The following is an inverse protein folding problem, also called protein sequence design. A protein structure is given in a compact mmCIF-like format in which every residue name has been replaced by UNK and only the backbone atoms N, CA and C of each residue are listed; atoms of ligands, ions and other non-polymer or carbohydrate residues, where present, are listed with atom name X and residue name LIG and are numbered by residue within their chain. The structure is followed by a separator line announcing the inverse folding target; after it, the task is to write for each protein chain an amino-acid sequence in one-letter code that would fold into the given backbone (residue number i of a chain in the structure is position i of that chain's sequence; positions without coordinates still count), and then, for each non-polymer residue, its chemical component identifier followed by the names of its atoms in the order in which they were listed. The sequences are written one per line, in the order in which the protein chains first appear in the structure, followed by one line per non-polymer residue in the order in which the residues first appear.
data_IF_586588115418
#
_entry.id   IF_586588115418
#
_cell.length_a   1.000
_cell.length_b   1.000
_cell.length_c   1.000
_cell.angle_alpha   90.00
_cell.angle_beta   90.00
_cell.angle_gamma   90.00
#
_symmetry.space_group_name_H-M   'P 1'
#
loop_
_entity.id
_entity.type
_entity.pdbx_description
1 polymer ?
#
# COMPACT_ATOMS: atom_id res chain seq x y z
N UNK A 1 8.97 12.29 26.63
CA UNK A 1 7.53 12.66 26.43
C UNK A 1 6.99 11.02 25.23
N UNK A 2 5.98 10.24 25.54
CA UNK A 2 5.79 9.13 25.11
C UNK A 2 5.07 9.65 24.18
N UNK A 3 5.50 9.28 22.26
CA UNK A 3 5.08 9.58 21.29
C UNK A 3 3.10 8.98 21.68
N UNK A 4 2.33 9.83 21.37
CA UNK A 4 0.85 10.36 21.21
C UNK A 4 0.62 8.36 20.19
N UNK A 5 1.53 8.39 19.09
CA UNK A 5 0.95 7.24 18.10
C UNK A 5 2.26 6.19 18.45
N UNK A 6 1.95 5.03 19.04
CA UNK A 6 2.55 4.02 19.50
C UNK A 6 2.67 3.21 17.60
N UNK A 7 3.93 2.87 16.98
CA UNK A 7 3.94 1.85 16.04
C UNK A 7 4.16 0.38 16.69
N UNK A 8 3.52 -0.70 16.12
CA UNK A 8 3.55 -2.48 16.56
C UNK A 8 3.94 -3.06 15.38
N UNK A 9 4.85 -4.50 15.12
CA UNK A 9 3.83 -5.19 14.44
C UNK A 9 2.80 -5.75 13.81
N UNK A 10 2.17 -5.73 12.78
CA UNK A 10 0.93 -6.47 12.42
C UNK A 10 1.14 -8.04 12.87
N UNK A 11 -0.04 -8.76 13.98
CA UNK A 11 -0.19 -9.99 13.96
C UNK A 11 -1.05 -10.54 13.01
N UNK A 12 -0.94 -11.60 12.63
CA UNK A 12 -2.56 -12.81 11.50
C UNK A 12 -3.82 -12.18 12.56
N UNK A 13 -3.90 -11.69 13.41
CA UNK A 13 -5.51 -11.59 14.04
C UNK A 13 -5.39 -9.99 13.52
N UNK A 14 -5.10 -9.26 13.47
CA UNK A 14 -4.92 -7.65 12.65
C UNK A 14 -5.20 -7.71 10.51
N UNK A 15 -5.93 -8.87 10.14
CA UNK A 15 -5.92 -9.65 8.99
C UNK A 15 -6.90 -8.31 8.52
N UNK A 16 -8.33 -8.18 9.32
CA UNK A 16 -9.05 -7.63 9.17
C UNK A 16 -8.94 -6.05 9.05
N UNK A 17 -8.49 -5.13 10.12
CA UNK A 17 -8.07 -4.18 10.03
C UNK A 17 -6.87 -3.52 8.25
N UNK A 18 -6.02 -4.38 8.20
CA UNK A 18 -4.84 -4.51 7.17
C UNK A 18 -6.11 -4.37 6.05
N UNK A 19 -7.24 -5.13 5.86
CA UNK A 19 -7.82 -5.61 4.86
C UNK A 19 -8.35 -3.80 4.58
N UNK A 20 -9.07 -3.30 5.56
CA UNK A 20 -9.93 -2.39 5.33
C UNK A 20 -8.99 -0.84 5.26
N UNK A 21 -7.30 -1.24 6.31
CA UNK A 21 -6.34 -0.28 5.72
C UNK A 21 -6.07 0.09 4.30
N UNK A 22 -5.87 -1.49 3.56
CA UNK A 22 -5.29 -1.30 2.34
C UNK A 22 -5.79 -0.86 1.56
N UNK A 23 -7.23 -0.90 1.67
CA UNK A 23 -8.67 -0.65 0.67
C UNK A 23 -8.65 0.66 0.99
N UNK A 24 -8.90 1.28 2.00
CA UNK A 24 -8.75 3.07 2.27
C UNK A 24 -7.12 3.57 1.46
N UNK A 25 -6.09 2.91 1.90
CA UNK A 25 -4.60 3.58 1.18
C UNK A 25 -4.81 3.36 -0.29
N UNK A 26 -5.53 2.47 -0.84
CA UNK A 26 -5.69 1.75 -2.41
C UNK A 26 -6.99 2.88 -3.19
N UNK A 27 -7.76 3.63 -2.29
CA UNK A 27 -8.91 3.79 -2.51
C UNK A 27 -9.79 3.51 -3.03
N UNK A 28 -10.01 2.24 -2.77
CA UNK A 28 -11.20 1.26 -3.12
C UNK A 28 -10.29 0.44 -4.27
N UNK A 29 -9.28 0.27 -4.55
CA UNK A 29 -8.93 -0.37 -5.69
C UNK A 29 -8.55 -2.06 -5.22
N UNK A 30 -8.26 -1.89 -3.84
CA UNK A 30 -8.21 -3.08 -3.34
C UNK A 30 -9.23 -4.63 -3.22
N UNK A 31 -10.22 -3.48 -2.82
CA UNK A 31 -11.90 -4.37 -2.66
C UNK A 31 -12.45 -4.16 -4.08
N UNK A 32 -12.38 -3.42 -5.26
CA UNK A 32 -12.35 -3.60 -6.40
C UNK A 32 -11.57 -4.96 -6.87
N UNK A 33 -10.57 -5.38 -7.10
CA UNK A 33 -9.87 -6.30 -7.02
C UNK A 33 -10.04 -7.80 -6.51
N UNK A 34 -10.31 -7.57 -5.63
CA UNK A 34 -11.32 -9.01 -4.34
C UNK A 34 -12.63 -8.74 -4.84
N UNK A 35 -13.20 -8.34 -5.77
CA UNK A 35 -14.50 -8.51 -6.03
C UNK A 35 -14.48 -9.62 -7.33
N UNK A 36 -13.45 -9.73 -7.99
CA UNK A 36 -13.36 -10.68 -9.07
C UNK A 36 -13.51 -12.58 -7.93
N UNK A 37 -13.09 -12.70 -6.70
CA UNK A 37 -13.40 -13.72 -5.68
C UNK A 37 -14.95 -13.71 -5.78
N UNK A 38 -15.87 -12.65 -5.02
CA UNK A 38 -17.17 -12.38 -5.36
C UNK A 38 -17.70 -13.57 -6.62
N UNK A 39 -17.31 -12.46 -7.73
CA UNK A 39 -18.26 -12.72 -8.96
C UNK A 39 -18.12 -14.75 -9.30
N UNK A 40 -16.92 -15.31 -8.65
CA UNK A 40 -16.12 -16.84 -8.90
C UNK A 40 -16.82 -17.24 -7.81
N UNK A 41 -17.75 -17.07 -6.78
CA UNK A 41 -18.24 -17.80 -5.49
C UNK A 41 -16.94 -18.42 -4.21
N UNK A 42 -16.01 -17.36 -4.56
CA UNK A 42 -14.86 -18.04 -3.75
C UNK A 42 -15.04 -17.26 -2.14
N UNK A 43 -16.09 -15.94 -2.11
CA UNK A 43 -16.18 -15.49 -1.26
C UNK A 43 -17.62 -14.80 -0.81
N UNK A 44 -18.41 -14.06 -0.22
CA UNK A 44 -19.55 -13.70 -0.27
C UNK A 44 -19.52 -12.17 -0.15
N UNK A 45 -18.10 -11.58 0.64
CA UNK A 45 -17.98 -9.99 -0.42
C UNK A 45 -16.39 -10.24 -0.67
N UNK A 46 -15.72 -8.93 -1.20
CA UNK A 46 -14.77 -8.55 -1.50
C UNK A 46 -13.97 -8.25 0.02
N UNK A 47 -14.44 -7.82 1.20
CA UNK A 47 -13.66 -7.65 2.38
C UNK A 47 -13.33 -9.29 3.30
N UNK A 48 -14.18 -10.15 2.94
CA UNK A 48 -14.00 -11.40 3.29
C UNK A 48 -12.54 -12.01 2.37
N UNK A 49 -12.69 -11.96 1.01
CA UNK A 49 -11.65 -12.64 0.57
C UNK A 49 -9.69 -11.36 0.51
N UNK A 50 -10.37 -10.13 1.05
CA UNK A 50 -9.32 -9.56 1.38
C UNK A 50 -8.63 -9.62 2.88
N UNK A 51 -9.52 -9.99 3.70
CA UNK A 51 -9.28 -10.74 5.07
C UNK A 51 -8.58 -11.65 4.95
N UNK A 52 -8.81 -12.90 4.13
CA UNK A 52 -8.42 -14.40 3.76
C UNK A 52 -6.58 -14.00 3.54
N UNK A 53 -6.85 -13.21 2.32
CA UNK A 53 -5.31 -12.34 1.73
C UNK A 53 -4.31 -11.83 2.59
N UNK A 54 -4.61 -11.06 3.96
CA UNK A 54 -4.26 -10.51 4.40
C UNK A 54 -3.83 -11.52 5.64
N UNK A 55 -4.13 -12.79 5.59
CA UNK A 55 -4.10 -13.28 6.38
C UNK A 55 -3.42 -14.58 6.34
N UNK A 56 -2.78 -14.69 5.38
CA UNK A 56 -2.23 -15.77 4.60
C UNK A 56 -0.94 -15.35 5.19
N UNK A 57 0.14 -16.60 5.59
CA UNK A 57 1.09 -16.74 6.34
C UNK A 57 2.52 -16.62 4.99
N UNK A 58 2.12 -17.28 4.09
CA UNK A 58 3.93 -16.60 3.43
C UNK A 58 2.83 -15.63 1.89
N UNK A 59 2.36 -15.04 2.41
CA UNK A 59 1.62 -13.56 0.98
C UNK A 59 2.79 -12.59 1.24
N UNK A 60 3.59 -12.41 0.28
CA UNK A 60 4.14 -11.13 0.12
C UNK A 60 2.92 -9.87 -0.15
N UNK A 61 3.43 -9.22 0.91
CA UNK A 61 2.46 -7.66 1.31
C UNK A 61 1.47 -8.46 1.98
N UNK A 62 1.52 -9.26 3.03
CA UNK A 62 0.51 -9.60 4.04
C UNK A 62 1.24 -8.71 5.25
N UNK A 63 0.39 -9.53 6.49
CA UNK A 63 0.57 -9.36 7.98
C UNK A 63 1.67 -9.16 7.93
N UNK A 64 2.92 -9.82 7.69
CA UNK A 64 4.39 -9.87 8.40
C UNK A 64 5.32 -9.23 7.69
N UNK A 65 4.70 -8.35 6.43
CA UNK A 65 5.26 -6.86 6.33
C UNK A 65 4.73 -5.77 6.22
N UNK A 66 3.77 -6.01 7.49
CA UNK A 66 2.76 -4.79 7.98
C UNK A 66 3.17 -3.69 9.79
N UNK A 67 2.99 -3.09 9.54
CA UNK A 67 3.12 -2.05 10.97
C UNK A 67 1.72 -1.83 10.94
N UNK A 68 1.33 -1.83 11.98
CA UNK A 68 -0.02 -0.84 13.01
C UNK A 68 0.35 0.22 13.39
N UNK A 69 -0.08 1.25 13.13
CA UNK A 69 -0.02 2.96 13.82
C UNK A 69 -1.64 2.45 15.12
N UNK A 70 -0.94 2.56 16.65
CA UNK A 70 -1.87 3.26 17.01
C UNK A 70 -2.26 4.30 17.84
N UNK A 71 -3.21 5.04 17.86
CA UNK A 71 -3.16 6.67 18.13
C UNK A 71 -5.04 5.90 19.02
N UNK A 72 -4.64 6.91 20.20
CA UNK A 72 -6.18 7.15 21.05
C UNK A 72 -7.37 5.80 21.24
N UNK A 73 -6.14 4.59 21.58
CA UNK A 73 -5.75 3.72 21.96
C UNK A 73 -7.21 2.73 21.14
N UNK A 74 -7.15 2.81 19.50
CA UNK A 74 -7.36 2.20 18.46
C UNK A 74 -6.49 2.11 17.65
N UNK A 75 -6.76 1.04 16.58
CA UNK A 75 -6.21 0.79 15.23
C UNK A 75 -6.21 2.36 14.37
N UNK A 76 -4.97 3.13 14.25
CA UNK A 76 -5.35 4.20 12.95
C UNK A 76 -4.87 4.32 11.96
N UNK A 77 -4.27 3.81 11.70
CA UNK A 77 -3.27 3.33 10.32
C UNK A 77 -2.50 2.47 10.11
N UNK A 78 -2.27 2.04 8.77
CA UNK A 78 -1.34 0.66 8.60
C UNK A 78 -0.19 1.25 7.57
N UNK A 79 1.07 0.57 7.72
CA UNK A 79 2.11 0.46 6.57
C UNK A 79 2.31 -0.60 6.11
N UNK A 80 2.25 -1.40 5.22
CA UNK A 80 2.74 -2.79 4.59
C UNK A 80 3.96 -2.08 3.21
N UNK A 81 5.07 -2.76 3.54
CA UNK A 81 6.24 -2.69 2.69
C UNK A 81 7.16 -3.82 3.09
N UNK A 82 7.60 -4.41 1.65
CA UNK A 82 8.50 -5.20 1.68
C UNK A 82 9.54 -5.15 0.79
N UNK A 83 10.95 -6.09 0.61
CA UNK A 83 11.74 -5.90 -0.25
C UNK A 83 11.40 -6.31 -1.56
N UNK A 84 11.39 -5.66 -2.37
CA UNK A 84 10.82 -5.71 -4.02
C UNK A 84 12.38 -6.78 -4.85
N UNK A 85 12.40 -8.43 -4.96
CA UNK A 85 13.46 -8.83 -5.27
C UNK A 85 13.28 -9.26 -6.78
N UNK A 86 14.15 -9.91 -7.37
CA UNK A 86 14.29 -10.27 -8.79
C UNK A 86 12.69 -10.88 -9.61
N UNK A 87 12.06 -11.85 -8.54
CA UNK A 87 10.82 -12.52 -8.55
C UNK A 87 10.15 -11.95 -9.55
N UNK A 88 10.29 -10.41 -9.18
CA UNK A 88 9.17 -9.42 -9.61
C UNK A 88 8.85 -9.34 -10.99
N UNK A 89 9.89 -10.13 -11.96
CA UNK A 89 10.41 -9.55 -13.51
C UNK A 89 9.48 -10.92 -13.69
N UNK A 90 9.14 -12.10 -13.17
CA UNK A 90 8.39 -13.33 -13.73
C UNK A 90 6.87 -12.67 -13.84
N UNK A 91 6.41 -12.06 -12.94
CA UNK A 91 5.16 -11.81 -12.51
C UNK A 91 4.46 -11.01 -13.52
N UNK A 92 3.47 -11.99 -14.56
CA UNK A 92 2.79 -11.68 -15.18
C UNK A 92 1.21 -11.08 -15.02
N UNK A 93 1.19 -9.75 -15.54
CA UNK A 93 -0.27 -9.49 -15.13
C UNK A 93 -1.13 -10.01 -15.79
N UNK A 94 -2.48 -10.76 -14.95
CA UNK A 94 -2.87 -11.79 -15.74
C UNK A 94 -4.52 -10.58 -15.61
N UNK A 95 -4.81 -9.69 -14.29
CA UNK A 95 -5.51 -9.00 -14.66
C UNK A 95 -5.13 -7.12 -15.31
N UNK A 96 -5.85 -6.84 -16.24
CA UNK A 96 -5.27 -5.70 -17.48
C UNK A 96 -5.18 -4.30 -16.14
N UNK A 97 -5.71 -4.28 -15.43
CA UNK A 97 -5.74 -3.09 -14.20
C UNK A 97 -4.84 -2.67 -13.77
N UNK A 98 -4.14 -4.19 -13.30
CA UNK A 98 -2.97 -3.69 -12.62
C UNK A 98 -1.65 -3.95 -13.34
N UNK A 99 -1.67 -4.27 -14.88
CA UNK A 99 -0.56 -4.05 -15.86
C UNK A 99 0.35 -3.27 -15.44
N UNK A 100 -0.67 -1.75 -15.48
CA UNK A 100 0.68 -0.54 -15.76
C UNK A 100 1.59 -0.54 -14.45
N UNK A 101 0.89 -0.97 -13.03
CA UNK A 101 1.65 -1.01 -11.22
C UNK A 101 2.33 -2.14 -12.04
N UNK A 102 2.46 -2.90 -12.10
CA UNK A 102 3.73 -3.94 -12.35
C UNK A 102 4.39 -3.50 -13.06
N UNK A 103 4.51 -2.87 -14.16
CA UNK A 103 5.10 -2.70 -15.17
C UNK A 103 6.01 -1.36 -14.57
N UNK A 104 5.59 -0.61 -13.86
CA UNK A 104 6.19 0.37 -12.82
C UNK A 104 7.74 -0.50 -11.73
N UNK A 105 6.68 -1.39 -11.19
CA UNK A 105 7.58 -2.53 -9.81
C UNK A 105 8.65 -2.89 -10.46
N UNK A 106 8.50 -3.55 -11.93
CA UNK A 106 9.65 -4.06 -12.28
C UNK A 106 11.03 -3.14 -12.32
N UNK A 107 10.79 -1.83 -12.76
CA UNK A 107 12.09 -1.04 -12.93
C UNK A 107 12.36 -0.27 -11.18
N UNK A 108 12.17 -1.13 -10.09
CA UNK A 108 12.26 -0.67 -9.05
C UNK A 108 12.79 -1.71 -8.21
N UNK A 109 13.05 -2.92 -8.70
CA UNK A 109 13.63 -4.41 -8.48
C UNK A 109 15.30 -3.92 -7.51
N UNK A 110 15.16 -4.43 -6.31
CA UNK A 110 16.39 -4.07 -5.06
C UNK A 110 15.61 -3.03 -4.19
N UNK A 111 14.53 -2.17 -4.06
CA UNK A 111 14.02 -1.00 -3.53
C UNK A 111 13.26 -1.95 -2.33
N UNK A 112 13.10 -0.71 -0.87
CA UNK A 112 11.90 -1.19 -0.08
C UNK A 112 10.84 -0.61 -1.07
N UNK A 113 9.66 -1.55 -1.30
CA UNK A 113 8.59 -1.34 -1.79
C UNK A 113 7.53 -0.99 -0.73
N UNK A 114 6.68 0.59 -0.92
CA UNK A 114 5.76 0.42 0.34
C UNK A 114 4.41 0.24 -0.37
N UNK A 115 3.83 -1.12 -0.31
CA UNK A 115 2.45 -1.39 -1.08
C UNK A 115 1.26 -0.68 -1.04
N UNK A 116 1.78 -0.44 0.94
CA UNK A 116 0.12 0.33 1.44
C UNK A 116 0.28 1.20 2.15
N UNK A 117 0.14 2.45 2.59
CA UNK A 117 0.08 3.44 3.54
C UNK A 117 -0.85 4.18 3.61
N UNK A 118 -2.25 3.33 4.86
CA UNK A 118 -2.92 3.97 5.05
C UNK A 118 -4.03 4.96 6.71
N UNK A 119 -4.16 5.67 6.40
CA UNK A 119 -4.60 5.88 8.16
C UNK A 119 -6.56 6.52 7.93
N UNK A 120 -6.87 5.88 8.95
CA UNK A 120 -8.47 6.35 8.92
C UNK A 120 -8.73 7.51 9.21
N UNK A 121 -9.70 8.42 8.18
CA UNK A 121 -9.79 9.27 7.92
C UNK A 121 -9.80 10.38 8.90
N UNK A 122 -10.77 10.16 10.04
CA UNK A 122 -10.94 10.63 11.11
C UNK A 122 -9.66 10.89 12.58
N UNK A 123 -8.47 10.10 11.59
CA UNK A 123 -7.14 9.89 12.55
C UNK A 123 -6.70 11.13 11.53
N UNK A 124 -6.79 11.95 10.28
CA UNK A 124 -5.68 12.54 9.56
C UNK A 124 -4.82 13.45 9.95
N UNK A 125 -4.34 14.16 9.62
CA UNK A 125 -3.74 15.62 9.93
C UNK A 125 -3.05 15.51 10.92
N UNK A 126 -2.70 14.81 11.98
CA UNK A 126 -1.61 14.55 13.04
C UNK A 126 -0.80 13.51 13.32
N UNK A 127 -0.16 13.44 11.94
CA UNK A 127 1.45 13.03 11.86
C UNK A 127 1.22 11.54 11.86
N UNK A 128 -0.01 10.92 11.38
CA UNK A 128 0.53 9.25 11.51
C UNK A 128 1.15 8.54 9.93
N UNK A 129 0.41 9.30 8.93
CA UNK A 129 1.21 9.08 7.94
C UNK A 129 2.13 9.22 7.41
N UNK A 130 2.96 9.97 8.45
CA UNK A 130 4.26 10.38 8.50
C UNK A 130 5.44 9.92 9.13
N UNK A 131 4.62 9.26 10.48
CA UNK A 131 5.20 8.68 11.83
C UNK A 131 5.68 6.94 10.89
N UNK A 132 4.37 6.54 10.32
CA UNK A 132 4.37 5.16 9.37
C UNK A 132 5.45 5.00 8.30
N UNK A 133 5.63 6.29 7.25
CA UNK A 133 6.55 6.54 6.86
C UNK A 133 7.87 6.47 6.81
N UNK A 134 7.78 7.14 7.96
CA UNK A 134 9.62 6.92 8.69
C UNK A 134 10.23 5.81 9.33
N UNK A 135 9.00 4.95 9.87
CA UNK A 135 9.04 3.65 10.07
C UNK A 135 9.48 2.89 8.89
N UNK A 136 8.77 2.75 7.87
CA UNK A 136 9.42 2.14 6.47
C UNK A 136 10.42 2.60 5.40
N UNK A 137 10.73 3.43 5.85
CA UNK A 137 12.34 4.76 5.37
C UNK A 137 13.44 3.60 6.20
N UNK A 138 13.15 3.63 7.80
CA UNK A 138 13.78 2.36 8.64
C UNK A 138 14.29 1.45 8.23
N UNK A 139 13.09 0.87 8.21
CA UNK A 139 13.32 -0.67 7.57
C UNK A 139 13.51 -1.13 6.40
N UNK A 140 13.83 -0.41 5.45
CA UNK A 140 14.54 -0.25 4.01
C UNK A 140 15.84 -0.79 3.78
N UNK A 141 16.64 -0.35 5.49
CA UNK A 141 17.75 -0.75 5.33
C UNK A 141 18.95 -0.54 4.44
N UNK A 142 19.11 0.56 4.30
CA UNK A 142 19.73 1.78 3.22
C UNK A 142 19.75 1.04 1.58
N UNK A 143 18.20 0.71 1.45
CA UNK A 143 17.66 0.62 0.09
C UNK A 143 17.03 1.67 0.11
N UNK A 144 17.06 2.20 -1.62
CA UNK A 144 16.05 2.68 -2.16
C UNK A 144 14.55 2.28 -1.57
N UNK A 145 13.87 3.70 -1.33
CA UNK A 145 12.46 3.48 -1.17
C UNK A 145 11.77 3.42 -2.29
N UNK A 146 10.45 2.71 -2.95
CA UNK A 146 9.67 3.01 -3.89
C UNK A 146 7.54 2.96 -3.40
N UNK A 147 7.09 3.50 -3.80
CA UNK A 147 6.05 3.83 -3.95
C UNK A 147 5.18 3.89 -4.83
N UNK A 148 3.68 2.88 -5.09
CA UNK A 148 2.86 4.01 -6.09
C UNK A 148 1.97 4.91 -5.68
N UNK A 149 1.51 5.60 -6.42
CA UNK A 149 0.37 6.56 -5.70
C UNK A 149 -0.37 6.82 -7.08
N UNK A 150 -2.02 7.00 -7.06
CA UNK A 150 -2.64 7.56 -8.40
C UNK A 150 -2.25 9.26 -7.78
N UNK A 151 -1.90 9.89 -9.22
CA UNK A 151 -2.20 11.27 -9.29
C UNK A 151 -2.63 12.05 -9.07
N UNK A 152 -3.69 11.83 -8.71
CA UNK A 152 -4.93 13.17 -8.53
C UNK A 152 -4.96 12.78 -6.85
N UNK A 153 -4.20 11.63 -6.27
CA UNK A 153 -4.15 11.81 -4.68
C UNK A 153 -3.03 12.77 -3.90
N UNK A 154 -3.32 13.80 -4.34
CA UNK A 154 -2.45 15.12 -3.76
C UNK A 154 -1.83 15.15 -2.00
N UNK A 155 -2.65 14.49 -1.27
CA UNK A 155 -2.15 14.62 -0.08
C UNK A 155 -1.08 13.53 0.03
N UNK A 156 -1.40 12.40 -0.54
CA UNK A 156 -0.21 11.60 -0.57
C UNK A 156 0.90 11.76 -1.74
N UNK A 157 0.66 12.56 -2.48
CA UNK A 157 2.00 13.35 -3.55
C UNK A 157 2.83 14.24 -2.81
N UNK A 158 1.90 15.13 -1.58
CA UNK A 158 2.65 16.15 -1.04
C UNK A 158 3.57 15.60 0.38
N UNK A 159 2.52 14.65 0.81
CA UNK A 159 3.33 13.92 2.52
C UNK A 159 4.70 13.50 1.28
N UNK A 160 4.44 12.43 0.45
CA UNK A 160 5.97 11.62 -0.02
C UNK A 160 7.00 12.64 -0.75
N UNK A 161 6.59 14.00 -1.64
CA UNK A 161 7.16 14.80 -2.02
C UNK A 161 8.20 15.48 -0.86
N UNK A 162 7.58 15.80 0.67
CA UNK A 162 7.99 16.46 1.95
C UNK A 162 9.36 15.34 2.17
N UNK A 163 9.21 14.28 2.20
CA UNK A 163 9.83 13.06 2.67
C UNK A 163 10.93 12.85 1.92
N UNK A 164 11.39 13.54 0.40
CA UNK A 164 12.44 13.30 -0.53
C UNK A 164 12.27 12.02 -1.20
N UNK A 165 10.80 12.05 -1.90
CA UNK A 165 10.83 11.05 -2.84
C UNK A 165 9.92 12.22 -4.18
N UNK A 166 10.76 11.84 -4.73
CA UNK A 166 11.06 12.20 -6.50
C UNK A 166 9.82 11.41 -7.65
N UNK A 167 9.30 11.52 -8.18
CA UNK A 167 8.83 10.92 -9.31
C UNK A 167 9.72 10.38 -10.20
N UNK A 168 9.55 8.99 -10.36
CA UNK A 168 10.79 8.32 -11.23
C UNK A 168 10.01 7.95 -12.66
N UNK A 169 8.54 7.69 -12.43
CA UNK A 169 7.80 7.33 -13.47
C UNK A 169 5.89 7.61 -13.50
N UNK A 170 5.34 7.53 -14.90
CA UNK A 170 4.16 7.35 -14.69
C UNK A 170 3.63 6.48 -15.44
N UNK A 171 2.38 5.88 -15.66
CA UNK A 171 1.95 5.34 -16.78
C UNK A 171 0.21 5.10 -15.93
N UNK A 172 -0.47 5.49 -17.64
CA UNK A 172 -2.25 5.31 -17.53
C UNK A 172 -2.82 4.69 -16.17
N UNK A 173 -3.26 5.02 -15.82
CA UNK A 173 -4.12 4.28 -15.11
C UNK A 173 -5.34 3.40 -16.06
N UNK A 174 -5.75 1.75 -16.03
CA UNK A 174 -7.22 1.65 -16.59
C UNK A 174 -8.26 2.01 -16.15
N UNK A 175 -9.19 2.58 -16.45
CA UNK A 175 -10.27 3.07 -16.47
C UNK A 175 -10.90 1.75 -15.77
N UNK A 176 -11.29 1.36 -14.28
CA UNK A 176 -12.03 0.33 -13.68
C UNK A 176 -13.49 0.14 -14.14
N UNK A 177 -13.94 1.13 -14.24
CA UNK A 177 -15.70 1.75 -15.13
C UNK A 177 -15.56 2.37 -16.04
N UNK A 178 -16.86 2.20 -17.06
CA UNK A 178 -16.60 3.61 -17.93
C UNK A 178 -16.71 5.23 -17.57
N UNK A 179 -17.23 5.36 -16.61
CA UNK A 179 -17.35 6.20 -15.84
C UNK A 179 -16.36 7.13 -14.54
N UNK A 180 -15.16 6.16 -14.85
CA UNK A 180 -14.46 5.75 -14.02
C UNK A 180 -13.13 7.29 -14.15
N UNK A 181 -13.26 8.02 -13.11
CA UNK A 181 -12.01 9.38 -13.00
C UNK A 181 -10.40 9.12 -13.42
N UNK A 182 -10.23 9.52 -15.07
CA UNK A 182 -9.13 9.54 -15.28
C UNK A 182 -8.06 9.82 -13.67
N UNK A 183 -6.72 8.97 -14.32
CA UNK A 183 -5.41 8.84 -13.09
C UNK A 183 -4.86 8.69 -14.03
N UNK A 184 -3.54 8.97 -13.54
CA UNK A 184 -2.41 7.94 -13.88
C UNK A 184 -1.61 7.31 -12.61
N UNK A 185 -0.82 6.24 -12.34
CA UNK A 185 -0.10 5.50 -11.70
C UNK A 185 1.33 6.40 -11.96
N UNK A 186 1.85 6.82 -10.11
CA UNK A 186 3.03 7.82 -10.38
C UNK A 186 3.84 6.93 -9.39
N UNK A 187 4.83 6.61 -9.70
CA UNK A 187 6.34 5.99 -9.18
C UNK A 187 6.62 6.84 -8.82
N UNK A 188 6.56 6.94 -7.03
CA UNK A 188 7.97 7.80 -6.29
C UNK A 188 9.13 7.31 -6.18
N UNK A 189 9.94 7.52 -5.89
CA UNK A 189 11.27 6.51 -5.10
C UNK A 189 11.87 7.99 -4.82
N UNK A 190 12.46 7.23 -3.34
CA UNK A 190 13.69 7.99 -2.33
C UNK A 190 14.59 7.28 -2.73
N UNK A 191 16.08 7.73 -3.19
CA UNK A 191 17.50 7.07 -2.78
C UNK A 191 17.96 6.62 -1.39
N UNK A 192 18.69 5.69 -1.30
CA UNK A 192 19.42 5.09 -0.12
C UNK A 192 19.82 6.62 0.61
N UNK A 193 19.96 6.25 1.41
CA UNK A 193 20.81 7.26 2.67
C UNK A 193 22.26 7.40 3.43
#
# INVERSE_FOLDING_TARGET
MTSFIALRQASRRDASELAILADIASRGFASWLWFAGVENGVSDTPLELGRLKMGEEEAVGGWRDAVIAEAYGEVAGVAIGHALGEGIGDIEATIPATAPMLALQKTVVGSWFIGSLGVYRHLRGIGIGRRLLDDQIERADRRPVSLITASDNEAALSLYGRNGFLEAARADAVPLFENSKRHAWVLMTRSAA
#
